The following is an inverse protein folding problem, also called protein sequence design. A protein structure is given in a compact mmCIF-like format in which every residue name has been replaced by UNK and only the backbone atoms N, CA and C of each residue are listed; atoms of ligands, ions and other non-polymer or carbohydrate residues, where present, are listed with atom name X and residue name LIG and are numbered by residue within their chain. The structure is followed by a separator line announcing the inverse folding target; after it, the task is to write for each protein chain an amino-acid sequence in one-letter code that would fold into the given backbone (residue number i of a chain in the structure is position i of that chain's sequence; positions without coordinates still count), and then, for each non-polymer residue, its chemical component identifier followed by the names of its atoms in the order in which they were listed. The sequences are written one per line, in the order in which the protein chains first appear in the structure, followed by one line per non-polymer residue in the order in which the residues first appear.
data_IF_618215078159
#
_entry.id   IF_618215078159
#
_cell.length_a   1.000
_cell.length_b   1.000
_cell.length_c   1.000
_cell.angle_alpha   90.00
_cell.angle_beta   90.00
_cell.angle_gamma   90.00
#
_symmetry.space_group_name_H-M   'P 1'
#
loop_
_entity.id
_entity.type
_entity.pdbx_description
1 polymer ?
#
# COMPACT_ATOMS: atom_id res chain seq x y z
N UNK A 1 -22.52 -8.88 -15.54
CA UNK A 1 -21.34 -8.32 -16.20
C UNK A 1 -20.95 -7.26 -15.22
N UNK A 2 -19.72 -7.46 -14.29
CA UNK A 2 -19.23 -5.82 -13.51
C UNK A 2 -19.17 -4.80 -14.98
N UNK A 3 -19.31 -3.81 -14.34
CA UNK A 3 -18.64 -2.49 -14.98
C UNK A 3 -17.66 -1.84 -14.42
N UNK A 4 -15.85 -1.79 -14.99
CA UNK A 4 -14.94 -1.08 -14.51
C UNK A 4 -14.86 0.33 -15.14
N UNK A 5 -14.83 1.41 -14.73
CA UNK A 5 -14.20 2.63 -15.30
C UNK A 5 -12.73 2.43 -15.46
N UNK A 6 -12.41 2.99 -16.58
CA UNK A 6 -10.70 2.61 -17.21
C UNK A 6 -9.93 4.47 -16.00
N UNK A 7 -10.67 5.52 -16.08
CA UNK A 7 -10.67 6.33 -15.06
C UNK A 7 -11.72 6.94 -14.45
N UNK A 8 -11.31 7.67 -13.43
CA UNK A 8 -12.18 8.60 -12.20
C UNK A 8 -11.78 10.16 -12.23
N UNK A 9 -12.91 10.37 -12.33
CA UNK A 9 -12.61 12.04 -12.36
C UNK A 9 -12.19 12.43 -10.94
N UNK A 10 -11.45 13.34 -10.03
CA UNK A 10 -11.09 13.84 -8.83
C UNK A 10 -12.44 14.76 -8.03
N UNK A 11 -13.09 14.99 -9.23
CA UNK A 11 -14.93 15.65 -8.52
C UNK A 11 -15.35 14.63 -8.20
N UNK A 12 -15.54 13.36 -8.66
CA UNK A 12 -16.77 12.49 -8.34
C UNK A 12 -15.57 11.65 -7.61
N UNK A 13 -14.71 11.69 -6.62
CA UNK A 13 -14.42 10.95 -5.68
C UNK A 13 -14.51 12.04 -4.14
N UNK A 14 -14.83 13.31 -4.22
CA UNK A 14 -15.02 14.05 -3.11
C UNK A 14 -16.29 13.68 -1.87
N UNK A 15 -17.34 13.32 -2.90
CA UNK A 15 -18.70 12.88 -2.20
C UNK A 15 -18.90 11.12 -1.85
N UNK A 16 -17.82 10.29 -2.15
CA UNK A 16 -17.64 9.18 -2.05
C UNK A 16 -17.16 9.10 -0.06
N UNK A 17 -18.23 7.83 -0.03
CA UNK A 17 -17.89 7.48 0.96
C UNK A 17 -16.38 6.96 1.50
N UNK A 18 -15.68 7.75 2.73
CA UNK A 18 -14.42 7.10 3.09
C UNK A 18 -14.69 5.62 3.72
N UNK A 19 -13.53 5.06 2.87
CA UNK A 19 -13.28 3.51 3.99
C UNK A 19 -12.12 3.94 5.17
N UNK A 20 -12.86 3.12 6.01
CA UNK A 20 -12.31 2.66 7.35
C UNK A 20 -11.35 1.12 7.06
N UNK A 21 -10.57 1.04 8.34
CA UNK A 21 -9.95 -0.38 8.68
C UNK A 21 -10.52 -0.92 9.85
N UNK A 22 -11.35 -1.60 10.22
CA UNK A 22 -12.28 -2.18 11.35
C UNK A 22 -11.25 -3.50 11.69
N UNK A 23 -9.86 -3.53 11.31
CA UNK A 23 -9.08 -4.54 11.62
C UNK A 23 -7.95 -3.98 13.34
N UNK A 24 -7.55 -4.76 13.34
CA UNK A 24 -6.33 -4.77 14.41
C UNK A 24 -5.37 -3.82 13.62
N UNK A 25 -4.86 -3.19 14.26
CA UNK A 25 -3.29 -2.02 13.80
C UNK A 25 -2.28 -2.53 15.05
N UNK A 26 -1.27 -3.01 14.66
CA UNK A 26 0.08 -3.15 15.91
C UNK A 26 0.96 -2.46 15.45
N UNK A 27 1.72 -1.52 16.28
CA UNK A 27 2.69 -0.54 16.33
C UNK A 27 3.75 -1.58 16.90
N UNK A 28 5.03 -1.78 15.81
CA UNK A 28 5.91 -2.65 16.21
C UNK A 28 7.41 -1.78 16.02
N UNK A 29 7.70 -1.61 17.48
CA UNK A 29 9.06 -0.88 17.72
C UNK A 29 9.86 -1.69 18.44
N UNK A 30 10.02 -2.81 18.59
CA UNK A 30 11.00 -3.46 19.15
C UNK A 30 11.58 -4.89 18.23
N UNK A 31 12.59 -5.03 18.30
CA UNK A 31 13.26 -6.94 17.74
C UNK A 31 12.34 -7.82 17.93
N UNK A 32 12.17 -7.79 19.00
CA UNK A 32 11.03 -8.91 19.23
C UNK A 32 9.77 -9.41 18.96
N UNK A 33 8.57 -7.84 19.00
CA UNK A 33 7.48 -7.79 18.53
C UNK A 33 7.10 -7.87 16.88
N UNK A 34 8.74 -7.76 16.32
CA UNK A 34 9.60 -7.78 14.97
C UNK A 34 9.33 -9.07 14.32
N UNK A 35 10.03 -9.45 15.31
CA UNK A 35 10.14 -11.28 15.12
C UNK A 35 8.68 -12.36 14.92
N UNK A 36 8.06 -11.72 16.41
CA UNK A 36 6.49 -12.44 16.22
C UNK A 36 5.90 -11.92 15.35
N UNK A 37 5.85 -10.75 14.89
CA UNK A 37 4.54 -10.44 13.68
C UNK A 37 4.93 -10.73 12.10
N UNK A 38 6.64 -11.29 12.20
CA UNK A 38 7.07 -11.91 10.98
C UNK A 38 7.00 -13.32 11.20
N UNK A 39 6.70 -13.81 12.26
CA UNK A 39 6.63 -15.01 12.25
C UNK A 39 4.95 -15.71 11.80
N UNK A 40 3.82 -14.99 12.40
CA UNK A 40 2.68 -14.98 11.82
C UNK A 40 2.46 -14.46 10.25
N UNK A 41 2.55 -12.90 9.73
CA UNK A 41 3.20 -12.88 8.55
C UNK A 41 3.70 -14.05 7.33
N UNK A 42 4.45 -14.76 8.28
CA UNK A 42 5.06 -16.04 7.54
C UNK A 42 4.39 -16.94 7.09
N UNK A 43 2.66 -17.18 7.78
CA UNK A 43 1.93 -18.17 7.75
C UNK A 43 1.53 -17.58 6.43
N UNK A 44 1.13 -16.50 6.33
CA UNK A 44 0.47 -16.09 4.91
C UNK A 44 0.82 -16.28 3.28
N UNK A 45 0.05 -16.48 2.26
CA UNK A 45 0.29 -16.94 0.79
C UNK A 45 0.98 -15.18 0.69
N UNK A 46 0.00 -14.36 0.66
CA UNK A 46 0.01 -12.77 0.57
C UNK A 46 -0.15 -11.90 1.56
N UNK A 47 0.27 -10.58 1.47
CA UNK A 47 0.32 -9.95 2.68
C UNK A 47 0.56 -8.71 1.35
N UNK A 48 -0.66 -7.34 2.10
CA UNK A 48 -0.19 -5.79 1.83
C UNK A 48 0.65 -5.64 2.21
N UNK A 49 1.72 -4.98 1.60
CA UNK A 49 2.84 -4.00 1.30
C UNK A 49 2.46 -2.55 0.96
N UNK A 50 3.16 -1.63 2.01
CA UNK A 50 3.54 -0.29 1.74
C UNK A 50 4.61 0.55 2.78
N UNK A 51 5.02 1.68 1.84
CA UNK A 51 5.84 2.03 3.21
C UNK A 51 5.93 3.79 2.85
N UNK A 52 6.05 4.39 4.65
CA UNK A 52 6.52 5.93 4.40
C UNK A 52 7.48 6.31 4.81
N UNK A 53 7.48 7.85 4.78
CA UNK A 53 8.69 8.73 4.79
C UNK A 53 8.58 9.74 5.20
N UNK A 54 9.28 10.52 5.91
CA UNK A 54 9.20 11.83 6.43
C UNK A 54 9.28 12.67 4.91
N UNK A 55 8.20 13.77 4.56
CA UNK A 55 8.71 14.59 3.14
C UNK A 55 10.08 15.73 3.45
N UNK A 56 10.69 15.84 2.61
CA UNK A 56 11.59 16.99 2.64
C UNK A 56 11.27 18.10 1.59
N UNK A 57 11.16 19.10 2.01
CA UNK A 57 10.72 20.67 1.43
C UNK A 57 11.99 21.34 0.77
N UNK A 58 13.08 20.42 1.27
CA UNK A 58 14.23 20.92 0.46
C UNK A 58 15.07 20.29 -0.31
N UNK A 59 15.66 20.49 -1.46
CA UNK A 59 15.67 20.12 -2.93
C UNK A 59 17.18 19.15 -2.63
N UNK A 60 16.98 18.35 -2.98
CA UNK A 60 17.94 17.37 -2.48
C UNK A 60 18.35 16.74 -1.51
N UNK A 61 17.34 16.71 -0.49
CA UNK A 61 17.06 16.40 0.69
C UNK A 61 16.53 14.71 0.96
N UNK A 62 17.01 13.46 0.60
CA UNK A 62 15.84 12.77 0.96
C UNK A 62 15.69 11.96 2.40
N UNK A 63 14.69 11.95 2.91
CA UNK A 63 14.46 10.99 3.90
C UNK A 63 14.79 9.45 3.88
N UNK A 64 15.09 8.56 4.93
CA UNK A 64 14.84 7.21 4.80
C UNK A 64 13.53 6.70 5.17
N UNK A 65 13.09 5.68 4.86
CA UNK A 65 11.56 5.35 5.17
C UNK A 65 11.68 5.04 6.86
N UNK A 66 10.38 5.66 7.07
CA UNK A 66 10.42 5.64 8.40
C UNK A 66 9.56 4.54 9.09
N UNK A 67 8.74 4.12 8.34
CA UNK A 67 7.79 3.17 8.81
C UNK A 67 7.33 2.05 7.60
N UNK A 68 7.27 1.07 7.79
CA UNK A 68 7.08 -0.42 6.72
C UNK A 68 5.85 -0.95 7.12
N UNK A 69 4.65 -1.27 6.16
CA UNK A 69 3.60 -1.71 6.58
C UNK A 69 3.16 -2.93 5.98
N UNK A 70 2.73 -3.92 7.05
CA UNK A 70 2.90 -5.27 6.14
C UNK A 70 0.88 -5.17 6.71
N UNK A 71 -0.06 -5.76 5.75
CA UNK A 71 -1.20 -6.17 5.99
C UNK A 71 -2.23 -7.54 6.02
N UNK A 72 -2.62 -8.29 6.30
CA UNK A 72 -3.45 -9.54 6.17
C UNK A 72 -4.85 -8.84 6.58
N UNK A 73 -5.79 -9.83 6.06
CA UNK A 73 -7.08 -9.14 6.07
C UNK A 73 -7.53 -8.18 7.12
N UNK A 74 -7.13 -8.55 8.11
CA UNK A 74 -7.57 -8.65 9.17
C UNK A 74 -6.52 -7.84 10.50
N UNK A 75 -5.68 -7.87 10.34
CA UNK A 75 -4.04 -7.09 11.01
C UNK A 75 -3.37 -6.97 10.47
N UNK A 76 -3.12 -5.06 10.35
CA UNK A 76 -2.21 -3.89 9.77
C UNK A 76 -0.99 -4.19 10.98
N UNK A 77 0.31 -4.42 10.69
CA UNK A 77 1.50 -4.39 11.32
C UNK A 77 2.58 -2.93 10.92
N UNK A 78 2.18 -2.27 11.85
CA UNK A 78 3.39 -0.85 11.57
C UNK A 78 4.84 -1.20 12.02
N UNK A 79 5.98 -1.45 11.11
CA UNK A 79 6.96 -1.50 11.70
C UNK A 79 7.84 -0.37 11.67
N UNK A 80 8.51 0.45 12.85
CA UNK A 80 9.20 1.86 13.00
C UNK A 80 10.68 1.52 12.71
N UNK A 81 10.91 1.53 11.15
CA UNK A 81 12.37 1.21 11.03
C UNK A 81 12.85 2.38 11.25
N UNK A 82 12.32 3.69 11.93
CA UNK A 82 13.18 4.89 12.07
C UNK A 82 13.43 4.27 13.54
N UNK A 83 13.09 3.39 14.43
CA UNK A 83 13.21 2.99 15.86
C UNK A 83 14.00 1.77 15.81
N UNK A 84 13.83 0.81 15.17
CA UNK A 84 14.33 -0.48 15.28
C UNK A 84 15.15 -0.97 13.72
N UNK A 85 15.26 -0.06 12.75
CA UNK A 85 16.26 -0.22 11.69
C UNK A 85 15.50 -1.07 10.61
N UNK A 86 16.30 -2.27 10.22
CA UNK A 86 16.22 -3.66 9.30
C UNK A 86 16.30 -4.71 9.97
N UNK A 87 15.79 -5.36 11.09
CA UNK A 87 16.37 -6.65 11.62
C UNK A 87 16.49 -7.44 10.64
N UNK A 88 17.59 -8.63 10.85
CA UNK A 88 17.06 -10.00 9.96
C UNK A 88 15.93 -10.22 9.47
N UNK A 89 15.26 -10.64 10.79
CA UNK A 89 13.52 -11.02 10.21
C UNK A 89 12.80 -10.46 9.20
N UNK A 90 13.22 -8.86 9.39
CA UNK A 90 12.36 -8.30 8.28
C UNK A 90 12.85 -8.11 7.15
N UNK A 91 14.49 -8.15 6.77
CA UNK A 91 15.23 -8.54 5.66
C UNK A 91 15.04 -9.61 4.95
N UNK A 92 14.62 -10.77 5.77
CA UNK A 92 14.76 -12.21 5.25
C UNK A 92 13.27 -12.06 4.68
N UNK A 93 12.19 -11.59 5.48
CA UNK A 93 10.94 -11.74 5.03
C UNK A 93 10.87 -10.76 3.64
N UNK A 94 11.22 -9.72 2.96
CA UNK A 94 11.18 -8.64 2.39
C UNK A 94 11.74 -9.42 0.95
N UNK A 95 12.53 -10.93 1.10
CA UNK A 95 13.61 -11.33 0.11
C UNK A 95 12.72 -12.74 -0.01
N UNK A 96 11.84 -13.12 0.69
CA UNK A 96 11.72 -14.27 0.90
C UNK A 96 10.39 -14.71 -0.40
N UNK A 97 10.87 -15.30 -1.98
CA UNK A 97 9.87 -15.16 -2.92
C UNK A 97 8.65 -16.20 -2.50
N UNK A 98 8.15 -16.49 -1.55
CA UNK A 98 7.38 -17.52 -1.79
C UNK A 98 6.07 -16.80 -0.91
N UNK A 99 6.32 -15.46 -0.47
CA UNK A 99 4.79 -14.74 0.08
C UNK A 99 4.65 -13.90 -0.62
N UNK A 100 3.64 -13.43 -0.95
CA UNK A 100 3.50 -12.23 -2.01
C UNK A 100 3.13 -10.77 -1.45
N UNK A 101 4.04 -10.16 -1.62
CA UNK A 101 3.90 -9.05 -1.21
C UNK A 101 3.49 -8.00 -2.06
N UNK A 102 1.99 -7.29 -1.99
CA UNK A 102 1.24 -6.27 -3.04
C UNK A 102 1.22 -5.29 -2.54
N UNK A 103 1.86 -4.30 -3.51
CA UNK A 103 1.83 -2.62 -3.17
C UNK A 103 1.77 -1.84 -4.46
N UNK A 104 1.72 -0.44 -4.33
CA UNK A 104 1.34 0.29 -5.52
C UNK A 104 2.65 0.65 -5.77
N UNK A 105 3.41 0.98 -6.77
CA UNK A 105 4.52 1.55 -7.31
C UNK A 105 6.35 0.89 -6.61
N UNK A 106 5.87 -0.12 -5.82
CA UNK A 106 6.72 -1.04 -5.26
C UNK A 106 7.95 -0.44 -5.74
N UNK A 107 8.40 -0.27 -6.93
CA UNK A 107 9.97 -0.14 -7.35
C UNK A 107 10.77 0.96 -6.53
N UNK A 108 9.78 1.97 -6.40
CA UNK A 108 10.14 3.34 -5.89
C UNK A 108 10.76 2.50 -4.08
N UNK A 109 9.79 2.32 -3.40
CA UNK A 109 9.97 1.82 -1.54
C UNK A 109 11.10 0.72 -1.84
N UNK A 110 11.75 -0.09 -3.12
CA UNK A 110 12.87 -0.37 -3.14
C UNK A 110 13.98 -0.01 -2.93
N UNK A 111 14.11 0.98 -3.71
CA UNK A 111 15.05 2.01 -3.74
C UNK A 111 15.78 2.54 -2.16
N UNK A 112 14.05 3.01 -1.96
CA UNK A 112 13.90 3.88 -0.36
C UNK A 112 14.14 2.54 0.81
N UNK A 113 14.42 1.38 0.44
CA UNK A 113 14.74 0.40 1.64
C UNK A 113 16.14 -0.01 1.11
N UNK A 114 17.13 -0.20 0.12
CA UNK A 114 18.12 0.06 -0.10
C UNK A 114 19.32 0.81 0.03
N UNK A 115 18.28 1.74 0.68
CA UNK A 115 19.17 3.15 1.23
C UNK A 115 19.83 2.77 2.47
N UNK A 116 18.88 2.09 3.51
CA UNK A 116 18.64 1.72 4.85
C UNK A 116 19.86 0.55 4.90
N UNK A 117 19.39 -0.78 3.95
CA UNK A 117 19.81 -2.01 4.16
C UNK A 117 19.99 -2.87 3.51
N UNK A 118 20.97 -3.87 2.23
CA UNK A 118 21.40 -4.58 1.73
C UNK A 118 20.19 -5.58 1.57
N UNK A 119 19.55 -4.95 1.18
CA UNK A 119 17.86 -5.97 1.08
C UNK A 119 17.66 -6.66 -0.32
N UNK A 120 17.49 -7.67 -0.50
CA UNK A 120 17.32 -7.99 -2.33
C UNK A 120 15.68 -8.20 -2.23
N UNK A 121 15.08 -7.56 -2.45
CA UNK A 121 13.88 -7.78 -2.53
C UNK A 121 12.67 -8.90 -3.60
N UNK A 122 12.06 -9.52 -2.48
CA UNK A 122 11.26 -10.51 -4.20
C UNK A 122 9.72 -11.29 -3.72
N UNK A 123 9.57 -11.81 -4.68
CA UNK A 123 7.96 -11.98 -4.43
C UNK A 123 6.94 -10.48 -4.05
N UNK A 124 7.34 -9.81 -4.88
CA UNK A 124 6.80 -8.75 -4.69
C UNK A 124 5.64 -8.14 -6.16
N UNK A 125 4.10 -8.09 -6.10
CA UNK A 125 3.46 -7.32 -6.89
C UNK A 125 3.19 -6.06 -6.96
N UNK A 126 3.73 -5.47 -7.99
CA UNK A 126 2.91 -4.13 -8.15
C UNK A 126 1.50 -4.03 -8.65
N UNK A 127 0.75 -3.27 -7.93
CA UNK A 127 -1.14 -3.30 -7.91
C UNK A 127 -0.61 -2.37 -9.74
N UNK A 128 0.00 -1.46 -9.98
CA UNK A 128 -0.07 -0.55 -11.29
C UNK A 128 0.56 -1.33 -12.56
N UNK A 129 0.73 -2.48 -12.52
CA UNK A 129 0.76 -3.33 -13.57
C UNK A 129 -0.22 -4.39 -13.75
N UNK A 130 -0.96 -4.94 -12.68
CA UNK A 130 -2.11 -5.83 -12.35
C UNK A 130 -3.31 -4.96 -12.69
N UNK A 131 -3.20 -3.88 -12.05
CA UNK A 131 -4.48 -2.92 -12.61
C UNK A 131 -4.51 -2.59 -13.98
N UNK A 132 -3.15 -2.14 -14.51
CA UNK A 132 -3.50 -1.62 -16.09
C UNK A 132 -3.61 -3.28 -17.24
N UNK A 133 -3.35 -4.34 -16.98
CA UNK A 133 -3.90 -5.57 -17.45
C UNK A 133 -5.19 -5.86 -17.43
N UNK A 134 -5.97 -5.40 -16.46
CA UNK A 134 -7.39 -5.14 -16.90
C UNK A 134 -8.23 -4.31 -17.29
N UNK A 135 -7.44 -3.07 -17.50
CA UNK A 135 -7.58 -1.82 -18.44
C UNK A 135 -7.83 -0.83 -17.41
N UNK A 136 -7.29 -0.62 -16.23
CA UNK A 136 -7.42 0.69 -15.57
C UNK A 136 -6.06 1.68 -16.24
N UNK A 137 -6.72 2.82 -16.08
CA UNK A 137 -5.79 3.77 -16.42
C UNK A 137 -5.38 4.53 -15.19
N UNK A 138 -5.87 4.69 -14.26
CA UNK A 138 -5.23 5.18 -13.05
C UNK A 138 -4.25 4.38 -12.47
N UNK A 139 -3.64 5.55 -11.77
CA UNK A 139 -1.95 4.43 -11.16
C UNK A 139 -2.22 4.56 -9.73
N UNK A 140 -2.61 5.38 -8.84
CA UNK A 140 -2.69 5.93 -7.70
C UNK A 140 -3.95 5.10 -6.80
N UNK A 141 -3.34 4.42 -5.69
CA UNK A 141 -3.85 3.52 -4.38
C UNK A 141 -5.29 4.12 -4.66
N UNK A 142 -5.72 4.86 -4.19
CA UNK A 142 -6.93 5.71 -3.85
C UNK A 142 -8.04 5.68 -5.01
N UNK A 143 -7.21 6.03 -6.41
CA UNK A 143 -8.34 6.52 -7.89
C UNK A 143 -8.26 4.57 -7.75
N UNK A 144 -7.26 4.11 -7.72
CA UNK A 144 -8.28 2.28 -8.15
C UNK A 144 -8.68 1.95 -7.05
N UNK A 145 -8.70 2.08 -5.60
CA UNK A 145 -9.62 1.40 -4.81
C UNK A 145 -11.05 2.40 -5.13
N UNK A 146 -11.30 3.92 -5.50
CA UNK A 146 -12.40 4.14 -5.85
C UNK A 146 -13.17 3.78 -6.87
N UNK A 147 -12.36 3.14 -8.10
CA UNK A 147 -12.90 2.56 -9.06
C UNK A 147 -13.60 1.34 -8.73
N UNK A 148 -12.28 0.77 -7.90
CA UNK A 148 -13.15 -0.84 -7.87
C UNK A 148 -14.16 -0.47 -6.84
N UNK A 149 -14.33 -0.40 -5.57
CA UNK A 149 -15.20 0.01 -4.53
C UNK A 149 -15.91 0.89 -4.00
N UNK A 150 -16.27 1.92 -5.39
CA UNK A 150 -16.79 3.04 -4.67
C UNK A 150 -16.55 4.34 -3.65
N UNK A 151 -15.50 3.74 -2.80
CA UNK A 151 -14.75 4.44 -1.82
C UNK A 151 -13.53 5.16 -2.02
N UNK A 152 -13.38 6.28 -0.90
CA UNK A 152 -12.45 6.75 -0.85
C UNK A 152 -11.43 6.64 0.29
N UNK A 153 -10.00 6.55 -0.14
CA UNK A 153 -9.32 6.58 1.00
C UNK A 153 -8.79 7.72 1.24
N UNK A 154 -8.17 8.15 2.29
CA UNK A 154 -8.24 9.66 3.31
C UNK A 154 -6.60 9.90 2.69
N UNK A 155 -6.38 10.76 1.89
CA UNK A 155 -4.49 11.50 2.00
C UNK A 155 -4.01 12.45 2.71
N UNK A 156 -4.55 12.71 4.07
CA UNK A 156 -4.53 13.44 5.17
C UNK A 156 -2.73 13.49 5.84
N UNK A 157 -2.49 11.86 5.71
CA UNK A 157 -1.29 11.70 6.55
C UNK A 157 -0.07 11.53 5.73
N UNK A 158 -0.53 11.40 4.04
CA UNK A 158 0.39 11.15 3.55
C UNK A 158 2.04 11.93 3.47
N UNK A 159 1.55 13.69 4.02
CA UNK A 159 2.67 14.64 3.89
C UNK A 159 3.02 14.74 5.45
N UNK A 160 2.80 13.39 6.38
CA UNK A 160 3.08 13.79 7.68
C UNK A 160 4.46 13.55 8.40
N UNK A 161 5.05 13.81 9.37
CA UNK A 161 6.11 13.20 9.83
C UNK A 161 6.05 12.03 10.47
N UNK A 162 6.54 10.76 9.83
CA UNK A 162 6.69 9.42 9.98
C UNK A 162 8.22 9.08 10.83
N UNK A 163 8.78 10.08 11.33
CA UNK A 163 10.05 9.98 12.21
C UNK A 163 9.62 10.38 13.53
N UNK A 164 8.36 10.91 14.12
CA UNK A 164 7.80 11.39 15.15
C UNK A 164 7.56 10.45 16.05
N UNK A 165 8.43 10.31 17.29
CA UNK A 165 8.55 9.64 18.86
C UNK A 165 6.99 8.64 18.51
N UNK A 166 6.23 9.60 18.95
CA UNK A 166 5.20 8.17 18.53
C UNK A 166 4.04 8.50 17.29
N UNK A 167 3.24 7.60 17.08
CA UNK A 167 2.48 7.88 15.86
C UNK A 167 0.83 8.20 16.56
N UNK A 168 0.44 9.27 15.42
CA UNK A 168 -1.19 9.50 15.80
C UNK A 168 -1.97 8.16 15.42
N UNK A 169 -3.48 8.73 16.05
CA UNK A 169 -4.00 7.69 15.79
C UNK A 169 -4.64 7.36 14.28
N UNK A 170 -4.46 8.68 14.03
CA UNK A 170 -4.63 9.21 12.19
C UNK A 170 -3.48 8.41 11.14
N UNK A 171 -2.21 8.42 11.73
CA UNK A 171 -1.41 8.16 11.13
C UNK A 171 -1.53 6.75 11.33
N UNK A 172 -1.71 5.90 12.31
CA UNK A 172 -1.93 5.04 12.74
C UNK A 172 -3.06 3.98 10.85
N UNK A 173 -4.06 4.83 11.89
CA UNK A 173 -5.23 4.45 10.31
C UNK A 173 -5.26 4.28 8.85
N UNK A 174 -4.01 5.76 8.60
CA UNK A 174 -4.05 5.93 7.12
C UNK A 174 -2.91 4.71 7.03
N UNK A 175 -1.95 4.52 7.26
CA UNK A 175 -0.83 3.52 7.38
C UNK A 175 -1.62 2.08 6.72
N UNK A 176 -2.10 1.83 7.93
CA UNK A 176 -3.15 0.74 8.03
C UNK A 176 -3.67 0.44 6.69
N UNK A 177 -4.50 1.14 6.57
CA UNK A 177 -5.43 0.88 5.39
C UNK A 177 -5.16 1.13 3.68
N UNK A 178 -3.41 1.82 3.67
CA UNK A 178 -2.86 1.77 2.63
C UNK A 178 -2.17 0.18 2.31
N UNK A 179 -1.27 -0.45 2.78
CA UNK A 179 -1.35 -1.20 2.84
C UNK A 179 -2.73 -2.75 2.64
N UNK A 180 -3.58 -2.49 3.59
CA UNK A 180 -4.63 -3.09 3.46
C UNK A 180 -5.65 -3.31 2.18
N UNK A 181 -5.40 -2.03 1.79
CA UNK A 181 -5.76 -1.37 0.37
C UNK A 181 -5.74 -2.64 -0.39
N UNK A 182 -3.80 -2.52 -0.82
CA UNK A 182 -3.42 -3.05 -1.55
C UNK A 182 -3.67 -4.59 -1.75
N UNK A 183 -3.68 -5.40 -0.37
CA UNK A 183 -4.35 -6.47 -0.77
C UNK A 183 -5.37 -6.94 -1.02
N UNK A 184 -6.89 -6.00 -0.33
CA UNK A 184 -7.84 -6.20 -1.07
C UNK A 184 -8.18 -5.69 -2.59
N UNK A 185 -7.29 -4.82 -3.38
CA UNK A 185 -7.25 -4.51 -4.83
C UNK A 185 -6.79 -5.63 -5.03
N UNK A 186 -5.78 -6.43 -4.67
CA UNK A 186 -5.38 -7.44 -5.72
C UNK A 186 -6.11 -8.63 -5.30
N UNK A 187 -6.93 -9.31 -4.20
CA UNK A 187 -7.44 -10.08 -3.83
C UNK A 187 -9.18 -10.19 -5.19
N UNK A 188 -9.49 -8.71 -5.51
CA UNK A 188 -10.58 -8.36 -6.30
C UNK A 188 -10.50 -8.49 -7.29
N UNK A 189 -9.03 -8.14 -8.38
CA UNK A 189 -8.58 -8.18 -9.26
C UNK A 189 -8.09 -9.60 -9.47
N UNK A 190 -7.64 -10.27 -9.17
CA UNK A 190 -7.28 -11.61 -9.44
C UNK A 190 -8.43 -12.66 -9.84
N UNK A 191 -9.47 -12.29 -8.21
CA UNK A 191 -10.90 -13.15 -8.86
C UNK A 191 -11.66 -12.53 -10.32
N UNK A 192 -11.34 -10.90 -10.43
CA UNK A 192 -12.04 -10.42 -11.72
C UNK A 192 -11.22 -11.30 -12.81
N UNK A 193 -9.65 -11.63 -12.76
CA UNK A 193 -9.08 -12.26 -14.14
C UNK A 193 -9.67 -13.47 -14.30
N UNK A 194 -9.52 -14.17 -13.12
CA UNK A 194 -9.83 -15.53 -13.00
C UNK A 194 -10.98 -16.23 -13.78
N UNK A 195 -12.56 -14.85 -13.47
CA UNK A 195 -13.64 -15.21 -14.11
C UNK A 195 -13.98 -14.39 -15.48
N UNK A 196 -13.46 -13.71 -15.60
CA UNK A 196 -13.52 -12.75 -16.74
C UNK A 196 -14.94 -12.25 -16.97
N UNK A 197 -15.31 -12.01 -15.94
CA UNK A 197 -16.88 -11.42 -15.75
C UNK A 197 -16.91 -9.46 -15.50
N UNK A 198 -16.25 -9.52 -16.30
CA UNK A 198 -15.87 -8.07 -16.39
C UNK A 198 -16.07 -7.12 -17.71
N UNK A 199 -16.15 -5.72 -17.76
CA UNK A 199 -15.70 -5.28 -19.09
C UNK A 199 -15.28 -3.30 -18.01
N UNK A 200 -14.55 -3.40 -19.29
CA UNK A 200 -14.03 -2.01 -19.32
C UNK A 200 -15.06 -0.73 -19.85
N UNK A 201 -15.25 -0.04 -19.16
CA UNK A 201 -16.01 1.29 -19.36
C UNK A 201 -14.35 2.83 -19.84
N UNK A 202 -14.57 2.76 -21.08
CA UNK A 202 -13.76 3.98 -20.92
C UNK A 202 -14.53 5.43 -21.31
N UNK A 203 -14.56 6.17 -20.48
CA UNK A 203 -14.57 7.73 -20.06
C UNK A 203 -13.55 8.15 -21.02
N UNK A 204 -13.64 8.70 -22.52
CA UNK A 204 -12.80 10.17 -22.39
C UNK A 204 -13.07 11.08 -21.70
N UNK A 205 -12.13 11.04 -20.90
CA UNK A 205 -12.29 12.66 -19.98
C UNK A 205 -12.00 13.68 -21.18
N UNK A 206 -13.43 14.45 -21.53
CA UNK A 206 -12.88 15.57 -22.40
C UNK A 206 -11.79 16.08 -21.35
N UNK A 207 -10.85 16.69 -21.72
CA UNK A 207 -10.14 17.61 -21.32
C UNK A 207 -10.47 18.80 -21.81
N UNK A 208 -11.20 19.77 -21.28
CA UNK A 208 -12.35 21.15 -21.22
C UNK A 208 -11.14 21.97 -21.01
N UNK A 209 -9.99 21.83 -21.93
CA UNK A 209 -9.54 23.65 -21.77
C UNK A 209 -10.46 24.31 -22.37
N UNK A 210 -10.52 25.21 -21.15
CA UNK A 210 -10.87 26.65 -21.00
C UNK A 210 -10.75 27.17 -20.12
#
# INVERSE_FOLDING_TARGET
MIEIYSKIEKSSMSDMPKVTFDGIIEEIDTIEKAEEAIEILSKEKIVGFDTETKPSFVKGVNHKVALLQFSTERTAYLFRLNIIGIPKCIADFLSDSKIIKVGIAVRDDFNSLGSRSRVTPAGFVDLTDLSGEIGIEEKGLQKIYAILFGRKISKSQQLSNWEAESLTEGQRLYAAIDAWACLKIYTYLSKLKKNGKYRIVRNDAEESNT
#
